data_IF_018581273337
#
_entry.id   IF_018581273337
#
_cell.length_a   1.000
_cell.length_b   1.000
_cell.length_c   1.000
_cell.angle_alpha   90.00
_cell.angle_beta   90.00
_cell.angle_gamma   90.00
#
_symmetry.space_group_name_H-M   'P 1'
#
loop_
_entity.id
_entity.type
_entity.pdbx_description
1 polymer ?
#
# COMPACT_ATOMS: atom_id res chain seq x y z
N UNK A 1 -11.11 13.54 -2.54
CA UNK A 1 -10.83 13.66 -0.99
C UNK A 1 -10.58 12.54 -1.17
N UNK A 2 -11.26 10.76 -0.85
CA UNK A 2 -10.83 9.78 -1.12
C UNK A 2 -9.71 9.36 -2.14
N UNK A 3 -9.51 9.70 -3.30
CA UNK A 3 -8.03 9.87 -4.10
C UNK A 3 -6.88 10.32 -3.63
N UNK A 4 -6.93 11.20 -3.44
CA UNK A 4 -5.88 12.38 -2.82
C UNK A 4 -5.11 11.91 -1.07
N UNK A 5 -6.10 10.93 -0.50
CA UNK A 5 -5.75 10.52 0.67
C UNK A 5 -4.81 9.15 0.37
N UNK A 6 -5.59 8.49 -0.66
CA UNK A 6 -5.01 7.37 -1.21
C UNK A 6 -3.26 7.66 -1.52
N UNK A 7 -3.24 8.65 -2.20
CA UNK A 7 -2.04 8.86 -2.85
C UNK A 7 -1.04 9.17 -1.57
N UNK A 8 -1.47 10.51 -0.43
CA UNK A 8 -0.51 10.53 0.27
C UNK A 8 0.06 8.83 0.95
N UNK A 9 -1.24 8.27 1.07
CA UNK A 9 -0.64 6.76 2.12
C UNK A 9 0.36 6.49 1.00
N UNK A 10 0.18 6.38 -0.34
CA UNK A 10 1.43 5.72 -0.98
C UNK A 10 2.44 6.20 -1.03
N UNK A 11 2.46 7.35 -0.69
CA UNK A 11 3.64 8.37 -0.87
C UNK A 11 4.24 8.05 0.26
N UNK A 12 3.44 7.97 1.76
CA UNK A 12 4.04 8.21 3.04
C UNK A 12 4.96 6.42 3.15
N UNK A 13 3.98 5.50 3.00
CA UNK A 13 4.44 3.84 2.63
C UNK A 13 5.55 3.65 2.05
N UNK A 14 5.79 4.59 1.01
CA UNK A 14 6.76 4.65 0.68
C UNK A 14 8.25 5.15 0.98
N UNK A 15 8.06 6.47 1.98
CA UNK A 15 8.95 7.02 2.51
C UNK A 15 9.52 5.93 3.82
N UNK A 16 8.35 5.76 4.26
CA UNK A 16 8.36 4.19 5.67
C UNK A 16 9.19 3.40 5.19
N UNK A 17 9.01 2.90 4.19
CA UNK A 17 10.22 1.67 3.52
C UNK A 17 11.27 2.52 2.88
N UNK A 18 11.64 3.49 2.49
CA UNK A 18 13.17 3.61 2.09
C UNK A 18 13.70 4.19 2.74
N UNK A 19 13.21 4.77 4.27
CA UNK A 19 13.76 4.97 5.67
C UNK A 19 14.20 4.15 6.29
N UNK A 20 13.57 2.60 6.07
CA UNK A 20 14.03 1.68 6.58
C UNK A 20 12.46 1.70 8.03
N UNK A 21 11.92 2.12 8.46
CA UNK A 21 10.99 2.43 9.65
C UNK A 21 10.14 0.97 9.57
N UNK A 22 10.19 0.84 8.46
CA UNK A 22 9.17 -0.74 8.26
C UNK A 22 10.48 -1.66 7.62
N UNK A 23 10.78 -3.13 7.85
CA UNK A 23 10.79 -3.55 7.03
C UNK A 23 10.28 -4.44 5.72
N UNK A 24 9.10 -4.39 5.59
CA UNK A 24 8.33 -4.57 4.28
C UNK A 24 7.10 -3.89 4.31
N UNK A 25 6.59 -4.09 3.20
CA UNK A 25 4.86 -3.32 2.89
C UNK A 25 4.21 -4.06 3.87
N UNK A 26 4.07 -5.55 4.01
CA UNK A 26 3.23 -6.39 5.28
C UNK A 26 3.27 -5.92 6.61
N UNK A 27 4.45 -5.11 6.83
CA UNK A 27 4.14 -5.16 8.25
C UNK A 27 3.21 -3.39 8.33
N UNK A 28 3.17 -2.48 7.38
CA UNK A 28 2.27 -1.19 7.33
C UNK A 28 0.71 -2.21 7.20
N UNK A 29 0.70 -2.87 6.11
CA UNK A 29 -0.95 -3.57 6.03
C UNK A 29 -1.63 -4.01 7.51
N UNK A 30 -0.13 -4.85 7.95
CA UNK A 30 -1.00 -5.64 9.38
C UNK A 30 -1.13 -4.61 9.93
N UNK A 31 -0.75 -3.58 9.93
CA UNK A 31 -0.86 -2.17 11.29
C UNK A 31 -2.28 -1.63 10.78
N UNK A 32 -2.41 -1.37 9.70
CA UNK A 32 -4.06 -0.55 9.31
C UNK A 32 -4.94 -1.78 9.84
N UNK A 33 -4.55 -3.05 9.02
CA UNK A 33 -5.68 -4.54 9.44
C UNK A 33 -6.35 -4.15 11.02
N UNK A 34 -5.08 -4.71 11.87
CA UNK A 34 -5.28 -4.85 13.46
C UNK A 34 -5.60 -3.55 13.86
N UNK A 35 -5.04 -2.35 13.46
CA UNK A 35 -4.61 -0.93 14.06
C UNK A 35 -5.72 -0.02 13.83
N UNK A 36 -5.67 0.12 12.83
CA UNK A 36 -6.83 1.30 11.85
C UNK A 36 -8.07 0.81 11.15
N UNK A 37 -8.47 -0.63 11.87
CA UNK A 37 -9.42 -0.80 11.15
C UNK A 37 -9.46 -1.20 8.99
N UNK A 38 -8.76 -1.13 9.16
CA UNK A 38 -8.65 -1.31 7.55
C UNK A 38 -9.50 -2.82 6.95
N UNK A 39 -10.56 -2.94 6.36
CA UNK A 39 -11.34 -3.68 5.39
C UNK A 39 -10.74 -4.73 5.13
N UNK A 40 -10.35 -6.02 5.84
CA UNK A 40 -9.95 -7.43 5.92
C UNK A 40 -9.88 -8.04 4.05
N UNK A 41 -11.38 -8.24 3.92
CA UNK A 41 -11.68 -8.39 2.19
C UNK A 41 -10.76 -7.57 1.44
N UNK A 42 -10.04 -6.56 1.64
CA UNK A 42 -9.34 -5.95 0.25
C UNK A 42 -7.98 -6.57 0.59
N UNK A 43 -7.73 -7.34 1.34
CA UNK A 43 -6.40 -7.66 1.62
C UNK A 43 -5.20 -6.95 2.09
N UNK A 44 -5.47 -5.67 2.53
CA UNK A 44 -4.49 -5.01 3.13
C UNK A 44 -4.68 -3.36 2.21
N UNK A 45 -3.56 -2.38 2.64
CA UNK A 45 -3.52 -1.44 1.95
C UNK A 45 -2.55 -1.19 0.85
N UNK A 46 -1.57 -1.88 0.79
CA UNK A 46 -0.59 -2.05 -0.30
C UNK A 46 -1.14 -2.41 -1.31
N UNK A 47 -2.07 -3.80 -1.79
CA UNK A 47 -2.62 -4.60 -2.23
C UNK A 47 -3.52 -3.96 -3.10
N UNK A 48 -4.29 -3.06 -2.41
CA UNK A 48 -5.42 -1.99 -2.59
C UNK A 48 -4.71 -0.74 -3.65
N UNK A 49 -3.74 -0.29 -2.95
CA UNK A 49 -3.29 0.72 -3.98
C UNK A 49 -2.82 0.26 -5.21
N UNK A 50 -1.81 -1.11 -5.40
CA UNK A 50 -1.26 -1.86 -6.32
C UNK A 50 -2.09 -1.94 -7.80
N UNK A 51 -3.85 -2.59 -6.93
CA UNK A 51 -4.56 -2.91 -8.06
C UNK A 51 -5.47 -1.66 -8.71
N UNK A 52 -5.51 -0.16 -7.88
CA UNK A 52 -6.25 0.22 -8.33
C UNK A 52 -4.86 1.44 -9.14
N UNK A 53 -3.75 1.38 -9.42
CA UNK A 53 -2.41 1.75 -9.78
C UNK A 53 -1.83 3.30 -9.02
N UNK A 54 -2.36 3.21 -8.29
CA UNK A 54 -1.82 4.43 -7.41
C UNK A 54 -0.49 4.69 -6.78
N UNK A 55 -0.28 2.87 -6.58
CA UNK A 55 1.08 3.09 -6.01
C UNK A 55 2.36 3.09 -7.33
N UNK A 56 1.63 2.66 -8.17
CA UNK A 56 2.87 3.15 -9.70
C UNK A 56 2.87 5.03 -10.19
N UNK A 57 1.29 5.71 -10.25
CA UNK A 57 1.22 6.50 -10.15
C UNK A 57 1.86 7.28 -9.31
N UNK A 58 2.12 7.22 -8.43
CA UNK A 58 2.38 8.02 -7.14
C UNK A 58 4.22 7.49 -6.55
N UNK A 59 4.37 6.38 -6.61
CA UNK A 59 5.72 6.13 -6.29
C UNK A 59 6.30 6.04 -7.53
N UNK A 60 6.18 5.43 -8.71
CA UNK A 60 6.67 5.12 -9.40
C UNK A 60 7.39 3.13 -9.88
N UNK A 61 6.53 2.58 -8.71
CA UNK A 61 6.52 1.49 -8.68
C UNK A 61 5.36 0.79 -7.69
N UNK A 62 5.28 -0.82 -7.73
CA UNK A 62 4.69 -1.23 -6.65
C UNK A 62 4.99 -1.46 -5.64
N UNK A 63 4.10 -1.80 -5.05
CA UNK A 63 4.68 -2.36 -3.59
C UNK A 63 4.88 -3.76 -3.10
N UNK A 64 4.31 -4.60 -4.15
CA UNK A 64 4.12 -6.24 -4.32
C UNK A 64 4.83 -6.24 -5.88
N UNK A 65 5.61 -7.62 -6.57
CA UNK A 65 5.38 -7.82 -7.74
C UNK A 65 3.81 -8.40 -7.94
N UNK A 66 4.47 -8.09 -9.86
CA UNK A 66 3.13 -8.22 -10.47
C UNK A 66 2.97 -9.99 -10.37
N UNK A 67 1.39 -10.06 -10.51
CA UNK A 67 0.46 -11.09 -9.89
C UNK A 67 0.55 -11.46 -8.39
N UNK A 68 1.14 -10.74 -7.39
CA UNK A 68 1.24 -11.12 -5.97
C UNK A 68 -0.50 -10.54 -5.44
N UNK A 69 -0.65 -9.75 -6.06
CA UNK A 69 -1.83 -8.37 -5.63
C UNK A 69 -2.82 -8.51 -6.28
N UNK A 70 -2.59 -8.26 -7.57
CA UNK A 70 -3.40 -8.16 -9.00
C UNK A 70 -3.60 -9.72 -9.81
N UNK A 71 -4.69 -9.72 -9.84
CA UNK A 71 -5.28 -10.73 -11.20
C UNK A 71 -4.25 -10.26 -12.54
N UNK A 72 -3.47 -11.60 -13.18
CA UNK A 72 -2.67 -11.39 -14.39
C UNK A 72 -3.95 -10.93 -15.64
#
# INVERSE_FOLDING_TARGET
MREASLAALAEEIRVLLDEGVVAEAADVDLCLLLGAGWPFHLGGITPYLDRTGISEKITGRRFSPPGVATLT
#
